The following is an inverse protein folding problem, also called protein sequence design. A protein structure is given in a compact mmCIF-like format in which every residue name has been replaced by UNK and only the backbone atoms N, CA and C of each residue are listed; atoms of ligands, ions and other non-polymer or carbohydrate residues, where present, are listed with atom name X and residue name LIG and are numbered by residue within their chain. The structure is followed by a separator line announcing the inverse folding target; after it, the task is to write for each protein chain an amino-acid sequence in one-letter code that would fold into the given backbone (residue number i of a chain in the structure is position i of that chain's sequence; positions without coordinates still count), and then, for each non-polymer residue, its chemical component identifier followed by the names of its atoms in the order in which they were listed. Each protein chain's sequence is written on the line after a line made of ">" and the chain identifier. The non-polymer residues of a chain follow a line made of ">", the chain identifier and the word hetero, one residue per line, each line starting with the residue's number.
data_IF_440242283481
#
_entry.id   IF_440242283481
#
_cell.length_a   1.000
_cell.length_b   1.000
_cell.length_c   1.000
_cell.angle_alpha   90.00
_cell.angle_beta   90.00
_cell.angle_gamma   90.00
#
_symmetry.space_group_name_H-M   'P 1'
#
loop_
_entity.id
_entity.type
_entity.pdbx_description
1 polymer ?
#
# COMPACT_ATOMS: atom_id res chain seq x y z
N UNK A 1 -13.63 -9.13 4.82
CA UNK A 1 -12.68 -9.37 5.27
C UNK A 1 -11.96 -9.00 7.15
N UNK A 2 -11.87 -8.03 7.44
CA UNK A 2 -12.09 -7.35 8.55
C UNK A 2 -13.16 -7.99 9.45
N UNK A 3 -14.00 -8.17 9.29
CA UNK A 3 -15.31 -9.02 10.03
C UNK A 3 -15.05 -10.29 10.47
N UNK A 4 -14.46 -11.04 9.38
CA UNK A 4 -13.81 -12.29 10.09
C UNK A 4 -13.09 -12.05 10.78
N UNK A 5 -11.78 -11.35 11.02
CA UNK A 5 -10.23 -11.43 11.39
C UNK A 5 -10.67 -11.04 12.95
N UNK A 6 -12.02 -9.81 13.39
CA UNK A 6 -11.60 -9.86 14.40
C UNK A 6 -12.40 -10.61 15.30
N UNK A 7 -13.26 -11.59 14.60
CA UNK A 7 -13.60 -12.72 15.48
C UNK A 7 -13.47 -13.90 15.35
N UNK A 8 -12.39 -14.53 14.20
CA UNK A 8 -11.82 -15.48 13.87
C UNK A 8 -11.46 -16.39 15.06
N UNK A 9 -10.81 -16.00 16.44
CA UNK A 9 -10.46 -16.37 17.54
C UNK A 9 -11.54 -16.96 18.07
N UNK A 10 -12.39 -16.52 18.26
CA UNK A 10 -14.18 -16.10 19.41
C UNK A 10 -15.11 -17.68 18.80
N UNK A 11 -14.74 -18.63 17.84
CA UNK A 11 -15.75 -19.62 17.32
C UNK A 11 -16.76 -19.05 16.76
N UNK A 12 -17.71 -19.71 16.48
CA UNK A 12 -18.80 -19.10 15.58
C UNK A 12 -19.60 -17.97 15.53
N UNK A 13 -19.26 -17.38 14.27
CA UNK A 13 -19.61 -15.72 13.94
C UNK A 13 -20.88 -16.15 13.05
N UNK A 14 -21.82 -15.08 13.03
CA UNK A 14 -22.35 -14.31 12.29
C UNK A 14 -22.65 -13.06 12.03
N UNK A 15 -22.27 -12.67 10.77
CA UNK A 15 -22.76 -11.31 10.42
C UNK A 15 -23.61 -10.67 9.58
N UNK A 16 -24.20 -9.39 10.19
CA UNK A 16 -25.51 -9.01 9.57
C UNK A 16 -25.28 -6.96 9.72
N UNK A 17 -24.85 -6.99 8.74
CA UNK A 17 -24.03 -5.65 8.03
C UNK A 17 -24.38 -4.73 7.17
N UNK A 18 -24.71 -3.59 6.92
CA UNK A 18 -24.69 -3.12 5.45
C UNK A 18 -24.03 -3.67 4.23
N UNK A 19 -22.62 -3.97 4.06
CA UNK A 19 -21.98 -4.36 3.06
C UNK A 19 -21.46 -6.15 3.10
N UNK A 20 -21.99 -6.56 4.04
CA UNK A 20 -21.82 -7.75 4.57
C UNK A 20 -22.65 -8.45 5.27
N UNK A 21 -23.46 -9.95 4.82
CA UNK A 21 -24.02 -10.65 5.46
C UNK A 21 -23.79 -12.19 4.94
N UNK A 22 -23.62 -12.45 6.38
CA UNK A 22 -23.05 -14.36 6.04
C UNK A 22 -23.96 -15.16 7.46
N UNK A 23 -24.61 -16.23 7.62
CA UNK A 23 -24.89 -16.69 8.43
C UNK A 23 -23.84 -17.40 9.20
N UNK A 24 -23.90 -17.99 10.67
CA UNK A 24 -22.84 -18.16 11.49
C UNK A 24 -21.79 -19.12 10.60
N UNK A 25 -20.23 -18.72 10.51
CA UNK A 25 -19.34 -19.54 10.48
C UNK A 25 -18.24 -19.36 11.06
N UNK A 26 -17.09 -20.85 11.41
CA UNK A 26 -16.46 -20.57 12.41
C UNK A 26 -15.40 -20.72 10.86
N UNK A 27 -14.01 -20.54 11.40
CA UNK A 27 -12.40 -20.44 10.74
C UNK A 27 -11.62 -21.83 11.64
N UNK A 28 -11.04 -22.65 11.14
CA UNK A 28 -10.32 -23.64 11.40
C UNK A 28 -8.94 -23.46 10.12
N UNK A 29 -8.20 -24.00 10.89
CA UNK A 29 -7.28 -24.27 12.39
C UNK A 29 -7.48 -22.33 13.18
N UNK A 30 -7.22 -22.46 14.45
CA UNK A 30 -7.89 -21.16 15.31
C UNK A 30 -6.36 -20.38 14.78
N UNK A 31 -6.16 -19.09 14.88
CA UNK A 31 -4.62 -18.56 14.85
C UNK A 31 -4.23 -18.90 16.41
N UNK A 32 -2.61 -19.26 15.86
CA UNK A 32 -1.70 -19.31 17.50
C UNK A 32 -1.86 -18.16 18.38
N UNK A 33 -1.49 -17.04 17.64
CA UNK A 33 -1.19 -15.57 18.36
C UNK A 33 -2.67 -15.13 19.22
N UNK A 34 -2.34 -15.01 20.22
CA UNK A 34 -3.23 -13.91 21.54
C UNK A 34 -4.19 -12.61 20.42
N UNK A 35 -5.03 -12.84 20.81
CA UNK A 35 -5.80 -11.97 19.43
C UNK A 35 -5.40 -11.74 17.56
N UNK A 36 -5.28 -12.78 17.54
CA UNK A 36 -4.77 -12.66 16.37
C UNK A 36 -3.56 -12.17 15.88
N UNK A 37 -3.32 -12.14 14.16
CA UNK A 37 -1.86 -11.20 13.98
C UNK A 37 -1.83 -10.18 13.83
N UNK A 38 -0.97 -9.53 13.77
CA UNK A 38 -1.11 -7.93 13.52
C UNK A 38 -2.10 -7.90 12.40
N UNK A 39 -2.58 -6.43 12.23
CA UNK A 39 -2.87 -5.61 11.01
C UNK A 39 -2.51 -4.82 10.52
N UNK A 40 -1.85 -4.51 9.21
CA UNK A 40 -1.47 -3.62 8.65
C UNK A 40 -2.57 -3.05 7.67
N UNK A 41 -2.64 -1.72 7.33
CA UNK A 41 -3.48 -1.14 6.84
C UNK A 41 -2.58 -0.02 5.79
N UNK A 42 -3.18 -0.57 4.35
CA UNK A 42 -2.37 0.66 3.85
C UNK A 42 -3.29 2.07 3.24
N UNK A 43 -2.89 2.73 3.72
CA UNK A 43 -3.08 4.06 4.10
C UNK A 43 -1.97 5.04 3.33
N UNK A 44 -3.34 6.55 3.64
CA UNK A 44 -2.41 7.43 2.99
C UNK A 44 -2.88 9.12 3.14
N UNK A 45 -4.11 8.88 3.37
CA UNK A 45 -4.76 10.23 3.75
C UNK A 45 -5.01 10.06 5.74
N UNK A 46 -5.31 11.24 6.17
CA UNK A 46 -5.76 11.30 7.58
C UNK A 46 -7.05 10.38 8.14
N UNK A 47 -7.71 10.08 7.61
CA UNK A 47 -9.00 9.60 7.87
C UNK A 47 -8.43 7.92 8.01
N UNK A 48 -7.87 7.32 7.05
CA UNK A 48 -7.18 5.92 6.54
C UNK A 48 -6.22 5.83 7.64
N UNK A 49 -5.44 6.79 7.79
CA UNK A 49 -4.55 6.67 9.58
C UNK A 49 -5.42 7.10 10.92
N UNK A 50 -6.63 7.56 11.02
CA UNK A 50 -7.34 7.40 11.96
C UNK A 50 -7.76 5.97 12.03
N UNK A 51 -8.83 5.58 10.96
CA UNK A 51 -9.18 4.17 11.44
C UNK A 51 -8.55 3.17 11.47
N UNK A 52 -6.95 3.12 11.30
CA UNK A 52 -6.30 2.32 11.66
C UNK A 52 -5.63 2.57 13.07
N UNK A 53 -5.20 3.81 13.13
CA UNK A 53 -4.34 3.90 14.94
C UNK A 53 -5.68 3.91 15.76
N UNK A 54 -7.23 4.05 15.20
CA UNK A 54 -8.66 3.89 16.69
C UNK A 54 -8.49 2.44 17.07
N UNK A 55 -8.18 1.69 15.71
CA UNK A 55 -8.34 -0.24 15.89
C UNK A 55 -6.83 -0.33 16.17
N UNK A 56 -5.94 0.56 16.58
CA UNK A 56 -4.74 -0.36 17.24
C UNK A 56 -4.53 -1.15 15.94
N UNK A 57 -4.16 -0.79 14.69
CA UNK A 57 -3.54 -1.40 13.89
C UNK A 57 -1.89 -0.39 13.17
N UNK A 58 -1.17 -1.25 12.19
CA UNK A 58 0.00 -0.40 11.51
C UNK A 58 -0.68 0.16 10.09
N UNK A 59 -0.03 0.64 9.90
CA UNK A 59 -0.01 1.80 8.69
C UNK A 59 1.57 1.68 7.89
N UNK A 60 0.74 1.07 6.38
CA UNK A 60 1.89 1.09 5.34
C UNK A 60 1.35 1.85 4.66
N UNK A 61 2.42 3.09 4.06
CA UNK A 61 2.38 4.10 2.85
C UNK A 61 3.24 4.01 1.95
N UNK A 62 2.90 3.77 1.05
CA UNK A 62 3.78 4.50 -0.61
C UNK A 62 4.06 5.51 -1.26
N UNK A 63 4.84 6.03 -1.35
CA UNK A 63 4.83 7.19 -1.44
C UNK A 63 5.08 7.99 -3.14
N UNK A 64 4.72 6.44 -4.01
CA UNK A 64 5.14 6.50 -5.22
C UNK A 64 6.06 6.46 -5.86
N UNK A 65 6.71 7.39 -6.73
CA UNK A 65 7.65 7.96 -7.81
C UNK A 65 8.10 9.09 -6.29
N UNK A 66 7.04 9.56 -6.20
CA UNK A 66 7.56 10.87 -5.30
C UNK A 66 8.70 11.33 -4.21
N UNK A 67 9.04 12.03 -4.23
CA UNK A 67 10.32 12.53 -3.59
C UNK A 67 9.79 12.48 -1.51
N UNK A 68 11.37 12.98 -1.07
CA UNK A 68 11.62 12.99 0.54
C UNK A 68 10.24 13.78 1.00
N UNK A 69 10.02 14.68 0.28
CA UNK A 69 8.79 16.21 0.62
C UNK A 69 7.19 14.88 0.90
N UNK A 70 6.77 13.91 0.08
CA UNK A 70 5.90 12.62 0.23
C UNK A 70 5.99 12.28 1.47
N UNK A 71 7.43 11.86 1.44
CA UNK A 71 7.37 11.11 2.77
C UNK A 71 7.15 11.80 4.34
N UNK A 72 7.89 12.46 4.32
CA UNK A 72 7.57 13.79 4.95
C UNK A 72 6.13 13.57 5.76
N UNK A 73 5.56 14.25 4.94
CA UNK A 73 3.94 14.29 4.85
C UNK A 73 3.36 12.91 5.20
N UNK A 74 3.29 11.91 4.85
CA UNK A 74 3.27 10.51 5.24
C UNK A 74 3.10 10.38 7.06
N UNK A 75 4.32 10.85 6.91
CA UNK A 75 4.78 10.51 8.34
C UNK A 75 4.28 11.40 9.27
N UNK A 76 3.99 12.73 9.04
CA UNK A 76 3.45 13.48 9.68
C UNK A 76 2.00 13.34 10.22
N UNK A 77 1.03 13.17 8.90
CA UNK A 77 -0.23 12.33 9.39
C UNK A 77 -0.05 11.28 10.02
N UNK A 78 0.79 10.34 10.09
CA UNK A 78 1.05 9.45 11.13
C UNK A 78 1.38 9.63 12.45
N UNK A 79 2.10 10.80 13.05
CA UNK A 79 2.66 11.51 14.21
C UNK A 79 1.19 11.92 14.69
N UNK A 80 0.79 13.02 13.54
CA UNK A 80 -0.21 13.41 14.24
C UNK A 80 -1.82 13.08 14.53
N UNK A 81 -2.09 11.79 14.03
CA UNK A 81 -3.05 10.84 14.32
C UNK A 81 -2.92 9.90 15.60
N UNK A 82 -1.47 9.77 15.95
CA UNK A 82 -1.05 8.79 17.50
C UNK A 82 -0.69 10.16 18.17
N UNK A 83 -0.97 11.22 18.30
CA UNK A 83 -1.11 12.72 18.82
C UNK A 83 -2.63 12.27 19.42
N UNK A 84 -2.97 12.18 18.57
CA UNK A 84 -4.28 12.77 18.40
C UNK A 84 -5.41 11.55 19.04
N UNK A 85 -4.76 10.35 19.17
CA UNK A 85 -5.16 8.78 19.56
C UNK A 85 -4.22 8.41 20.61
N UNK A 86 -4.29 8.77 21.78
CA UNK A 86 -2.68 8.06 22.83
C UNK A 86 -2.94 7.15 23.30
N UNK A 87 -3.80 6.28 23.19
CA UNK A 87 -4.58 5.37 23.77
C UNK A 87 -3.60 4.13 22.62
N UNK A 88 -3.90 4.16 22.00
CA UNK A 88 -3.30 3.34 20.73
C UNK A 88 -1.74 3.10 20.12
N UNK A 89 -0.27 3.77 21.12
CA UNK A 89 0.86 3.90 20.76
C UNK A 89 1.10 3.06 19.97
N UNK A 90 1.29 1.10 19.98
CA UNK A 90 1.51 0.77 19.63
C UNK A 90 1.84 0.36 18.01
N UNK A 91 0.97 1.11 17.72
CA UNK A 91 0.86 1.70 15.91
C UNK A 91 1.91 1.59 15.71
N UNK A 92 2.97 1.33 14.34
CA UNK A 92 3.73 1.10 13.25
C UNK A 92 3.83 1.41 12.04
N UNK A 93 4.46 2.57 11.51
CA UNK A 93 4.15 2.94 10.21
C UNK A 93 5.45 2.24 9.42
N UNK A 94 5.66 1.86 8.21
CA UNK A 94 5.94 1.61 7.16
C UNK A 94 6.06 2.10 6.06
N UNK A 95 7.07 1.93 5.07
CA UNK A 95 6.83 2.64 3.93
C UNK A 95 7.65 1.58 2.81
N UNK A 96 6.60 1.39 1.95
CA UNK A 96 7.23 0.62 0.75
C UNK A 96 7.51 1.52 -0.46
N UNK A 97 8.85 1.47 -0.47
CA UNK A 97 9.70 2.35 -1.42
C UNK A 97 10.56 1.26 -2.46
N UNK A 98 10.36 1.35 -3.45
CA UNK A 98 11.07 1.63 -4.61
C UNK A 98 12.88 1.25 -4.75
N UNK A 99 13.95 0.41 -4.60
CA UNK A 99 15.31 0.68 -4.23
C UNK A 99 16.28 0.00 -5.35
N UNK A 100 16.83 0.17 -6.12
CA UNK A 100 17.83 -0.19 -6.97
C UNK A 100 19.04 0.52 -6.65
N UNK A 101 20.24 -0.88 -6.58
CA UNK A 101 21.35 -0.21 -5.87
C UNK A 101 22.73 -1.27 -7.06
N UNK A 102 23.08 -0.26 -7.61
CA UNK A 102 24.07 -0.05 -8.89
C UNK A 102 25.61 0.00 -8.57
N UNK A 103 26.59 -0.91 -9.07
CA UNK A 103 27.80 -0.47 -9.06
C UNK A 103 29.00 0.58 -9.52
N UNK A 104 27.67 1.19 -10.26
CA UNK A 104 28.22 1.85 -11.71
C UNK A 104 27.18 2.30 -12.48
N UNK A 105 27.02 3.94 -13.24
CA UNK A 105 26.64 4.43 -13.67
C UNK A 105 25.42 4.23 -14.96
N UNK A 106 26.08 2.60 -15.25
CA UNK A 106 25.53 2.43 -16.45
C UNK A 106 24.17 1.07 -15.31
N UNK A 107 24.84 0.29 -14.68
CA UNK A 107 23.69 -0.47 -13.81
C UNK A 107 22.73 0.94 -13.31
N UNK A 108 23.30 1.45 -12.81
CA UNK A 108 22.19 2.68 -12.10
C UNK A 108 20.93 3.28 -13.26
N UNK A 109 21.33 3.67 -14.47
CA UNK A 109 21.00 3.50 -15.52
C UNK A 109 19.34 2.27 -16.06
N UNK A 110 20.10 1.29 -15.99
CA UNK A 110 19.30 -0.02 -15.86
C UNK A 110 18.19 -0.16 -14.90
N UNK A 111 18.59 0.15 -13.66
CA UNK A 111 17.64 0.02 -12.28
C UNK A 111 16.66 1.46 -12.86
N UNK A 112 16.88 2.67 -13.35
CA UNK A 112 16.19 3.76 -13.87
C UNK A 112 14.72 3.14 -14.93
N UNK A 113 15.44 2.59 -15.66
CA UNK A 113 14.34 2.07 -16.67
C UNK A 113 13.56 1.23 -16.14
N UNK A 114 14.17 -0.13 -15.87
CA UNK A 114 13.35 -0.84 -14.89
C UNK A 114 12.36 -0.15 -14.62
N UNK A 115 12.43 0.53 -13.24
CA UNK A 115 11.67 1.25 -11.76
C UNK A 115 10.30 2.42 -12.94
N UNK A 116 11.15 2.80 -14.08
CA UNK A 116 9.99 3.65 -15.32
C UNK A 116 9.08 3.02 -16.26
N UNK A 117 9.79 1.55 -16.56
CA UNK A 117 8.66 0.30 -16.81
C UNK A 117 7.54 -0.29 -15.96
N UNK A 118 8.30 0.00 -14.38
CA UNK A 118 7.23 -0.46 -13.47
C UNK A 118 5.70 0.44 -13.06
N UNK A 119 6.29 1.67 -13.35
CA UNK A 119 5.15 2.46 -12.84
C UNK A 119 4.27 3.27 -13.55
N UNK A 120 4.80 2.89 -15.37
CA UNK A 120 4.24 3.48 -16.38
C UNK A 120 2.99 1.91 -16.48
N UNK A 121 3.30 0.58 -16.21
CA UNK A 121 2.24 -0.80 -16.06
C UNK A 121 1.09 -0.52 -14.90
N UNK A 122 2.19 0.11 -13.98
CA UNK A 122 1.12 0.11 -12.72
C UNK A 122 0.13 1.30 -12.19
N UNK A 123 0.59 2.68 -13.27
CA UNK A 123 -0.46 3.49 -13.84
C UNK A 123 -1.50 3.11 -14.71
N UNK A 124 -1.08 2.53 -15.47
CA UNK A 124 -2.26 1.63 -16.69
C UNK A 124 -2.87 1.29 -15.87
N UNK A 125 -2.71 0.13 -15.02
CA UNK A 125 -3.52 -0.49 -13.61
C UNK A 125 -4.56 0.30 -13.10
N UNK A 126 -3.46 1.19 -12.47
CA UNK A 126 -4.00 1.92 -11.61
C UNK A 126 -5.41 3.20 -12.10
N UNK A 127 -4.61 3.46 -13.54
CA UNK A 127 -6.45 4.78 -13.67
C UNK A 127 -7.43 3.58 -14.54
N UNK A 128 -7.37 2.73 -14.45
CA UNK A 128 -8.04 1.92 -15.60
C UNK A 128 -8.26 2.25 -16.75
N UNK A 129 -7.26 2.56 -17.44
CA UNK A 129 -7.02 3.09 -18.54
C UNK A 129 -7.20 2.05 -20.00
N UNK A 130 -7.21 0.84 -19.62
CA UNK A 130 -7.57 -0.07 -20.74
C UNK A 130 -8.51 -1.33 -20.40
N UNK A 131 -8.83 -1.89 -21.13
CA UNK A 131 -9.71 -3.48 -20.66
C UNK A 131 -9.11 -4.60 -19.93
N UNK A 132 -9.50 -5.09 -19.15
CA UNK A 132 -8.61 -6.36 -18.25
C UNK A 132 -9.34 -7.30 -18.66
N UNK A 133 -9.01 -8.32 -19.42
CA UNK A 133 -9.44 -9.52 -19.68
C UNK A 133 -8.80 -10.82 -19.35
N UNK A 134 -9.74 -11.72 -18.43
CA UNK A 134 -9.31 -12.73 -18.26
C UNK A 134 -7.84 -12.67 -17.20
N UNK A 135 -7.92 -11.43 -16.56
CA UNK A 135 -7.28 -10.66 -15.61
C UNK A 135 -5.89 -10.58 -16.16
N UNK A 136 -5.33 -9.83 -17.39
CA UNK A 136 -4.39 -9.18 -18.25
C UNK A 136 -4.40 -8.37 -18.78
N UNK A 137 -3.98 -6.81 -18.57
CA UNK A 137 -3.96 -6.04 -19.32
C UNK A 137 -3.21 -5.55 -20.48
N UNK A 138 -3.74 -5.34 -21.93
CA UNK A 138 -2.45 -5.35 -22.99
C UNK A 138 -1.25 -4.43 -22.65
N UNK A 139 -0.38 -5.23 -22.88
CA UNK A 139 1.17 -4.27 -22.42
C UNK A 139 0.78 -3.12 -23.17
N UNK A 140 1.99 -2.08 -22.52
CA UNK A 140 1.90 -0.90 -22.94
C UNK A 140 3.00 -0.71 -24.21
N UNK A 141 3.04 0.04 -25.39
CA UNK A 141 3.90 0.12 -26.12
C UNK A 141 5.04 0.89 -25.86
N UNK A 142 5.92 1.00 -26.06
CA UNK A 142 7.41 1.41 -26.23
C UNK A 142 6.69 3.16 -26.58
N UNK A 143 6.68 3.11 -27.10
CA UNK A 143 6.07 4.54 -27.41
C UNK A 143 5.58 5.39 -26.72
N UNK A 144 4.08 4.72 -25.68
CA UNK A 144 3.44 4.85 -24.82
C UNK A 144 4.40 5.37 -23.33
N UNK A 145 5.41 4.01 -23.10
CA UNK A 145 6.16 4.49 -21.97
C UNK A 145 6.87 5.73 -22.09
N UNK A 146 7.47 5.93 -23.27
CA UNK A 146 9.11 6.95 -23.74
C UNK A 146 7.81 8.47 -23.72
N UNK A 147 6.79 8.35 -24.38
CA UNK A 147 5.88 9.57 -23.85
C UNK A 147 5.28 9.96 -22.69
N UNK A 148 5.10 8.97 -21.30
CA UNK A 148 5.22 9.69 -19.94
C UNK A 148 6.33 10.33 -19.37
N UNK A 149 6.46 11.35 -19.85
CA UNK A 149 7.13 12.40 -18.99
C UNK A 149 7.54 12.18 -17.04
N UNK A 150 6.40 11.95 -16.77
CA UNK A 150 6.16 11.61 -15.44
C UNK A 150 6.67 10.68 -14.96
N UNK A 151 6.74 9.47 -15.74
CA UNK A 151 7.94 8.16 -15.41
C UNK A 151 8.83 8.01 -15.88
N UNK A 152 9.53 8.90 -16.65
CA UNK A 152 10.27 8.57 -17.32
C UNK A 152 11.90 8.29 -16.91
N UNK A 153 12.84 7.52 -17.18
CA UNK A 153 13.81 7.01 -16.25
C UNK A 153 15.16 8.16 -15.88
N UNK A 154 14.69 9.03 -16.51
CA UNK A 154 15.27 10.55 -16.23
C UNK A 154 15.11 11.06 -14.57
N UNK A 155 13.36 10.74 -14.52
CA UNK A 155 12.50 11.19 -13.26
C UNK A 155 12.67 10.31 -12.64
N UNK A 156 13.02 9.39 -12.90
CA UNK A 156 13.35 7.62 -11.31
C UNK A 156 14.90 8.06 -11.21
N UNK A 157 15.73 8.16 -11.53
CA UNK A 157 16.80 8.84 -11.61
C UNK A 157 17.25 10.00 -10.04
N UNK A 158 16.04 11.14 -10.53
CA UNK A 158 16.27 12.21 -9.71
C UNK A 158 16.21 12.28 -8.26
N UNK A 159 17.51 12.57 -7.72
CA UNK A 159 17.30 12.64 -5.78
C UNK A 159 16.61 13.72 -5.78
N UNK A 160 15.27 13.20 -5.04
CA UNK A 160 13.83 14.06 -5.17
C UNK A 160 14.60 14.27 -3.39
N UNK A 161 15.25 15.61 -3.09
CA UNK A 161 14.96 15.77 -1.68
C UNK A 161 13.98 16.85 -1.30
#
# INVERSE_FOLDING_TARGET
>A
MYLLWKNYGKGDYSHQGKYFQFPSSTSIPKPLQKNGPPIWIAARDPNSHEFAVTNNWHVQVTPLWKGLDEIIRLKNIFDETCKKFPKNTNCLSMMLNHCYIGNNETEIEKGAIAVSKFYNNFGAWFKNSRKVVQGTLDPLTQEEIDNNEMYSPKEMRKIKT
#
